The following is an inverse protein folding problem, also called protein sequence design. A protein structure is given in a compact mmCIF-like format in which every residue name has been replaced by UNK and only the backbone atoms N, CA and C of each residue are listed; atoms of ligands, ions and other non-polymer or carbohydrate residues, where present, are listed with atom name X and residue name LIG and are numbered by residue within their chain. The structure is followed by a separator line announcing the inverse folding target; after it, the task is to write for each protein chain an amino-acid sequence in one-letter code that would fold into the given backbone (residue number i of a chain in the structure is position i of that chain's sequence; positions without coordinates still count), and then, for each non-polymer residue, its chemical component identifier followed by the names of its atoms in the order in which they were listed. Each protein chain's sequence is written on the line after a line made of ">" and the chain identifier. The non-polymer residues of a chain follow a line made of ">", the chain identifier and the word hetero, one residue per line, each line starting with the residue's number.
data_IF_075930148425
#
_entry.id   IF_075930148425
#
_cell.length_a   1.000
_cell.length_b   1.000
_cell.length_c   1.000
_cell.angle_alpha   90.00
_cell.angle_beta   90.00
_cell.angle_gamma   90.00
#
_symmetry.space_group_name_H-M   'P 1'
#
loop_
_entity.id
_entity.type
_entity.pdbx_description
1 polymer ?
#
# COMPACT_ATOMS: atom_id res chain seq x y z
N UNK A 1 -8.71 -5.81 -2.13
CA UNK A 1 -7.70 -6.31 -2.58
C UNK A 1 -7.56 -7.56 -3.32
N UNK A 2 -6.97 -8.02 -4.06
CA UNK A 2 -7.11 -9.16 -4.63
C UNK A 2 -5.61 -9.29 -5.99
N UNK A 3 -4.93 -10.60 -5.95
CA UNK A 3 -3.93 -10.32 -7.00
C UNK A 3 -4.59 -10.35 -8.51
N UNK A 4 -3.96 -9.87 -9.32
CA UNK A 4 -4.13 -8.86 -10.35
C UNK A 4 -5.51 -8.08 -10.24
N UNK A 5 -5.68 -7.30 -9.63
CA UNK A 5 -6.96 -6.27 -9.24
C UNK A 5 -6.08 -5.43 -9.93
N UNK A 6 -6.85 -4.55 -11.01
CA UNK A 6 -6.26 -3.24 -11.36
C UNK A 6 -6.63 -1.99 -10.37
N UNK A 7 -6.24 -1.02 -10.00
CA UNK A 7 -6.42 0.05 -9.12
C UNK A 7 -5.28 1.02 -9.94
N UNK A 8 -6.47 2.33 -8.72
CA UNK A 8 -5.19 3.82 -9.84
C UNK A 8 -4.89 4.29 -8.28
N UNK A 9 -3.93 5.33 -8.89
CA UNK A 9 -3.65 6.02 -7.99
C UNK A 9 -4.65 7.51 -6.83
N UNK A 10 -4.41 7.15 -5.52
CA UNK A 10 -5.50 7.80 -4.43
C UNK A 10 -6.83 6.97 -4.30
N UNK A 11 -6.74 5.64 -5.23
CA UNK A 11 -7.73 5.08 -4.98
C UNK A 11 -7.87 4.10 -3.92
N UNK A 12 -9.08 3.44 -3.25
CA UNK A 12 -8.59 2.81 -1.95
C UNK A 12 -8.81 1.58 -2.12
N UNK A 13 -7.14 1.13 -1.94
CA UNK A 13 -7.32 -0.30 -2.71
C UNK A 13 -7.36 -1.54 -1.39
N UNK A 14 -7.13 -1.06 0.33
CA UNK A 14 -7.13 -2.06 1.43
C UNK A 14 -7.89 -1.08 2.38
N UNK A 15 -8.74 -1.63 3.32
CA UNK A 15 -8.79 -1.69 4.45
C UNK A 15 -8.81 -1.81 5.71
N UNK A 16 -7.54 -1.43 6.97
CA UNK A 16 -7.28 -1.66 7.81
C UNK A 16 -7.89 -1.64 9.29
N UNK A 17 -8.20 -2.29 10.23
CA UNK A 17 -8.82 -2.28 10.95
C UNK A 17 -8.26 -2.05 12.10
N UNK A 18 -8.00 -1.37 13.09
CA UNK A 18 -7.24 -1.26 14.43
C UNK A 18 -7.87 -1.42 15.61
N UNK A 19 -7.14 -1.94 16.82
CA UNK A 19 -7.22 -2.69 17.95
C UNK A 19 -8.37 -1.84 18.65
N UNK A 20 -9.02 -0.08 18.34
CA UNK A 20 -10.49 0.16 18.75
C UNK A 20 -11.56 -0.10 18.16
N UNK A 21 -11.47 -1.20 16.76
CA UNK A 21 -12.40 -1.60 15.92
C UNK A 21 -12.41 0.35 14.85
N UNK A 22 -11.57 1.07 14.97
CA UNK A 22 -11.27 1.88 13.72
C UNK A 22 -11.43 1.58 12.25
N UNK A 23 -12.00 1.91 10.99
CA UNK A 23 -11.47 1.40 9.86
C UNK A 23 -10.52 2.29 8.85
N UNK A 24 -9.60 2.14 8.63
CA UNK A 24 -8.51 3.31 8.26
C UNK A 24 -8.63 2.42 6.17
N UNK A 25 -8.83 3.69 5.62
CA UNK A 25 -8.71 3.57 4.54
C UNK A 25 -7.32 3.41 3.44
N UNK A 26 -6.54 2.73 3.12
CA UNK A 26 -5.49 2.87 2.47
C UNK A 26 -5.59 2.76 1.27
N UNK A 27 -5.08 4.06 0.30
CA UNK A 27 -4.98 4.82 -0.54
C UNK A 27 -3.74 3.98 -1.58
N UNK A 28 -3.98 3.72 -2.98
CA UNK A 28 -2.96 3.07 -3.89
C UNK A 28 -1.96 4.51 -4.07
N UNK A 29 -0.88 4.57 -3.84
CA UNK A 29 0.17 5.47 -3.97
C UNK A 29 0.36 5.41 -6.10
N UNK A 30 0.19 4.31 -6.08
CA UNK A 30 0.53 4.56 -8.44
C UNK A 30 -0.76 3.41 -8.91
N UNK A 31 -1.08 4.03 -10.10
CA UNK A 31 -2.10 3.27 -10.96
C UNK A 31 -1.27 2.26 -11.34
N UNK A 32 -2.06 1.04 -11.23
CA UNK A 32 -1.21 -0.31 -11.94
C UNK A 32 -2.09 -1.35 -11.54
N UNK A 33 -1.49 -2.51 -11.56
CA UNK A 33 -1.75 -3.79 -11.12
C UNK A 33 -1.18 -4.35 -10.42
N UNK A 34 -1.88 -4.68 -9.13
CA UNK A 34 -1.39 -6.06 -8.08
C UNK A 34 -0.95 -7.30 -8.49
N UNK A 35 0.32 -7.24 -7.85
CA UNK A 35 0.85 -8.72 -8.30
C UNK A 35 1.02 -9.35 -6.86
N UNK A 36 1.19 -8.97 -5.27
CA UNK A 36 1.62 -9.64 -5.00
C UNK A 36 0.78 -9.12 -3.53
N UNK A 37 0.31 -10.06 -2.65
CA UNK A 37 -0.35 -9.49 -1.15
C UNK A 37 0.43 -10.46 0.13
N UNK A 38 0.73 -9.67 1.07
CA UNK A 38 1.69 -10.23 1.73
C UNK A 38 0.57 -10.74 3.15
N UNK A 39 0.46 -12.29 2.07
CA UNK A 39 -0.24 -13.09 3.27
C UNK A 39 0.10 -12.93 4.55
N UNK A 40 1.34 -12.96 4.94
CA UNK A 40 2.16 -12.89 6.68
C UNK A 40 1.41 -11.87 7.49
N UNK A 41 0.54 -10.46 6.99
CA UNK A 41 -0.23 -9.85 7.71
C UNK A 41 -1.36 -10.53 8.41
N UNK A 42 -1.90 -11.56 7.40
CA UNK A 42 -3.29 -11.73 8.26
C UNK A 42 -3.08 -12.96 9.56
N UNK A 43 -1.91 -13.11 9.19
CA UNK A 43 -1.30 -14.36 10.24
C UNK A 43 -0.86 -13.47 11.79
N UNK A 44 0.32 -12.60 11.12
CA UNK A 44 0.55 -11.38 12.11
C UNK A 44 0.64 -10.44 12.08
N UNK A 45 -0.34 -9.60 12.50
CA UNK A 45 -1.07 -8.20 12.14
C UNK A 45 0.32 -6.98 12.98
N UNK A 46 0.54 -7.57 13.99
CA UNK A 46 2.06 -6.66 14.52
C UNK A 46 3.45 -6.16 13.71
N UNK A 47 3.09 -6.77 12.56
CA UNK A 47 4.17 -6.84 11.51
C UNK A 47 3.92 -5.19 11.05
N UNK A 48 2.91 -4.77 10.61
CA UNK A 48 2.38 -3.44 10.48
C UNK A 48 3.14 -2.20 11.57
N UNK A 49 3.12 -2.46 12.60
CA UNK A 49 3.57 -1.72 13.65
C UNK A 49 4.93 -2.08 13.91
N UNK A 50 5.79 -2.93 13.48
CA UNK A 50 7.06 -3.17 14.19
C UNK A 50 8.23 -2.94 13.18
N UNK A 51 7.64 -3.58 11.42
CA UNK A 51 8.66 -2.78 11.12
C UNK A 51 7.72 -2.54 9.33
N UNK A 52 7.25 -2.34 8.94
CA UNK A 52 6.47 -1.70 8.34
C UNK A 52 7.13 -1.62 6.67
N UNK A 53 8.56 -1.23 7.13
CA UNK A 53 8.78 -1.01 5.61
C UNK A 53 9.43 -2.22 4.70
N UNK A 54 9.83 -3.60 5.64
CA UNK A 54 10.55 -4.95 5.60
C UNK A 54 9.56 -5.57 5.55
N UNK A 55 8.63 -6.50 6.76
CA UNK A 55 8.74 -7.70 6.80
C UNK A 55 6.81 -7.16 6.75
N UNK A 56 6.66 -5.53 7.00
CA UNK A 56 5.40 -5.23 7.13
C UNK A 56 4.62 -4.65 6.04
N UNK A 57 4.73 -5.16 4.60
CA UNK A 57 4.22 -4.34 3.45
C UNK A 57 3.53 -4.77 3.42
N UNK A 58 2.46 -4.20 2.32
CA UNK A 58 1.17 -4.69 2.36
C UNK A 58 0.87 -5.23 1.24
N UNK A 59 1.33 -5.05 0.21
CA UNK A 59 1.16 -5.57 -0.88
C UNK A 59 2.34 -4.95 -2.22
N UNK A 60 2.53 -5.85 -3.50
CA UNK A 60 3.27 -4.68 -4.90
C UNK A 60 2.63 -4.78 -5.49
N UNK A 61 3.05 -4.11 -6.68
CA UNK A 61 2.13 -3.27 -7.62
C UNK A 61 3.11 -3.37 -9.10
N UNK A 62 2.88 -3.54 -10.22
CA UNK A 62 3.24 -3.15 -11.45
C UNK A 62 2.77 -2.17 -11.83
N UNK A 63 3.36 -0.95 -11.39
CA UNK A 63 2.88 0.52 -12.16
C UNK A 63 2.55 0.94 -13.73
N UNK A 64 1.51 0.91 -13.88
CA UNK A 64 0.93 1.44 -15.43
C UNK A 64 1.69 2.78 -15.86
N UNK A 65 1.82 3.73 -15.09
CA UNK A 65 2.33 5.04 -15.69
C UNK A 65 3.16 5.65 -14.33
N UNK A 66 4.48 4.62 -13.75
CA UNK A 66 5.16 5.45 -12.82
C UNK A 66 5.91 7.27 -13.56
N UNK A 67 6.05 7.37 -14.26
CA UNK A 67 6.57 8.75 -14.31
C UNK A 67 5.45 9.65 -14.29
N UNK A 68 4.36 9.75 -14.62
CA UNK A 68 3.17 10.66 -14.13
C UNK A 68 2.73 10.31 -12.84
N UNK A 69 2.90 9.26 -12.24
CA UNK A 69 1.95 8.97 -10.87
C UNK A 69 3.10 9.47 -9.85
N UNK A 70 4.76 9.32 -10.01
CA UNK A 70 5.64 10.03 -9.18
C UNK A 70 5.12 11.20 -8.79
N UNK A 71 4.94 12.50 -10.12
CA UNK A 71 4.60 14.12 -10.01
C UNK A 71 3.73 14.17 -8.78
N UNK A 72 2.53 13.45 -8.57
CA UNK A 72 2.06 13.39 -6.90
C UNK A 72 2.51 13.05 -6.22
N UNK A 73 4.33 12.27 -5.89
CA UNK A 73 4.02 11.89 -4.55
C UNK A 73 5.30 12.57 -3.92
N UNK A 74 5.14 12.93 -3.14
CA UNK A 74 6.21 13.46 -2.09
C UNK A 74 7.14 12.89 -1.76
N UNK A 75 8.67 13.37 -2.12
CA UNK A 75 9.86 13.26 -2.10
C UNK A 75 10.05 12.56 -0.06
N UNK A 76 10.75 11.23 -0.48
CA UNK A 76 11.20 11.11 1.56
C UNK A 76 12.51 12.21 1.96
N UNK A 77 13.01 12.53 0.86
CA UNK A 77 14.32 12.97 1.66
C UNK A 77 13.93 14.62 1.56
N UNK A 78 13.88 15.51 2.68
CA UNK A 78 14.04 16.57 3.12
C UNK A 78 15.04 17.74 2.46
N UNK A 79 15.24 17.29 1.15
CA UNK A 79 16.72 18.01 0.33
C UNK A 79 16.07 19.30 0.20
N UNK A 80 15.84 20.38 1.15
CA UNK A 80 15.84 22.18 0.76
C UNK A 80 16.77 21.95 1.82
#
# INVERSE_FOLDING_TARGET
>A
MKVDEAIYQGGVCAKLTDNNELVHQLLSPASGKIIEINNQLFETNNLLEKDPYFQGWIYRIIPTDIENDKTNLTPCSSDF
#
